data_IF_202866179722
#
_entry.id   IF_202866179722
#
_cell.length_a   1.000
_cell.length_b   1.000
_cell.length_c   1.000
_cell.angle_alpha   90.00
_cell.angle_beta   90.00
_cell.angle_gamma   90.00
#
_symmetry.space_group_name_H-M   'P 1'
#
loop_
_entity.id
_entity.type
_entity.pdbx_description
1 polymer ?
#
# COMPACT_ATOMS: atom_id res chain seq x y z
N UNK A 1 7.79 -9.65 -10.42
CA UNK A 1 7.58 -8.70 -9.35
C UNK A 1 8.24 -7.13 -9.91
N UNK A 2 9.71 -7.21 -9.64
CA UNK A 2 10.25 -6.63 -10.00
C UNK A 2 9.63 -5.26 -11.34
N UNK A 3 8.87 -5.75 -12.24
CA UNK A 3 8.63 -4.84 -13.56
C UNK A 3 7.86 -4.06 -12.72
N UNK A 4 6.65 -4.63 -12.01
CA UNK A 4 5.52 -4.03 -11.18
C UNK A 4 6.07 -3.21 -10.45
N UNK A 5 6.86 -3.00 -9.50
CA UNK A 5 7.73 -2.24 -8.51
C UNK A 5 7.99 -1.58 -9.11
N UNK A 6 8.91 -1.07 -10.50
CA UNK A 6 9.35 0.08 -11.06
C UNK A 6 8.53 0.67 -11.50
N UNK A 7 7.15 0.20 -12.30
CA UNK A 7 6.22 0.83 -12.67
C UNK A 7 5.28 1.93 -11.50
N UNK A 8 4.73 1.04 -10.11
CA UNK A 8 4.20 1.88 -9.24
C UNK A 8 5.69 3.18 -8.48
N UNK A 9 6.99 2.81 -8.79
CA UNK A 9 7.73 4.04 -8.33
C UNK A 9 7.81 4.64 -9.21
N UNK A 10 8.18 4.56 -10.69
CA UNK A 10 8.12 5.71 -11.48
C UNK A 10 6.46 6.32 -11.38
N UNK A 11 5.31 5.93 -11.49
CA UNK A 11 4.10 6.23 -11.02
C UNK A 11 4.00 7.28 -9.84
N UNK A 12 4.54 7.05 -8.69
CA UNK A 12 4.67 7.66 -7.90
C UNK A 12 5.89 8.43 -7.71
N UNK A 13 7.07 8.71 -7.99
CA UNK A 13 7.40 9.89 -8.35
C UNK A 13 7.69 10.63 -9.28
N UNK A 14 6.34 10.72 -10.32
CA UNK A 14 5.42 11.64 -11.15
C UNK A 14 4.70 12.14 -10.19
N UNK A 15 4.15 11.59 -9.34
CA UNK A 15 3.20 12.06 -8.43
C UNK A 15 3.72 12.46 -7.43
N UNK A 16 4.93 12.53 -6.84
CA UNK A 16 5.52 12.94 -5.56
C UNK A 16 6.15 14.81 -6.61
N UNK A 17 6.42 14.83 -7.65
CA UNK A 17 7.07 15.73 -8.36
C UNK A 17 6.31 16.30 -9.01
N UNK A 18 4.90 16.37 -9.76
CA UNK A 18 3.89 16.87 -10.08
C UNK A 18 2.37 17.12 -9.59
N UNK A 19 1.95 15.97 -8.57
CA UNK A 19 0.89 15.95 -8.12
C UNK A 19 0.69 15.18 -6.55
N UNK A 20 1.48 16.05 -6.11
CA UNK A 20 1.75 15.73 -4.16
C UNK A 20 0.22 15.29 -3.59
N UNK A 21 -0.34 16.29 -3.86
CA UNK A 21 -2.00 16.05 -3.02
C UNK A 21 -2.48 14.78 -3.53
N UNK A 22 -2.89 14.53 -4.83
CA UNK A 22 -3.25 13.24 -5.72
C UNK A 22 -2.39 12.37 -4.73
N UNK A 23 -0.85 11.85 -4.79
CA UNK A 23 -0.26 11.00 -3.82
C UNK A 23 -0.85 10.90 -2.42
N UNK A 24 -1.42 11.86 -1.35
CA UNK A 24 -1.57 11.77 -0.77
C UNK A 24 -3.42 11.08 -0.33
N UNK A 25 -3.84 11.73 -1.56
CA UNK A 25 -5.21 11.03 -1.67
C UNK A 25 -5.67 9.15 -1.69
N UNK A 26 -4.82 9.00 -2.83
CA UNK A 26 -4.42 7.57 -2.89
C UNK A 26 -3.64 6.80 -1.75
N UNK A 27 -2.69 7.45 -0.96
CA UNK A 27 -2.03 6.69 0.21
C UNK A 27 -2.71 6.60 1.03
N UNK A 28 -3.59 7.58 1.18
CA UNK A 28 -4.81 7.39 2.79
C UNK A 28 -5.95 6.52 2.76
N UNK A 29 -6.60 5.81 1.19
CA UNK A 29 -7.13 5.07 0.82
C UNK A 29 -6.73 3.47 1.08
N UNK A 30 -5.71 3.42 1.67
CA UNK A 30 -4.89 2.14 1.50
C UNK A 30 -4.48 2.43 3.06
N UNK A 31 -4.55 3.13 3.71
CA UNK A 31 -4.16 2.84 5.22
C UNK A 31 -2.75 3.67 5.28
N UNK A 32 -2.36 4.36 4.56
CA UNK A 32 -0.49 5.07 4.92
C UNK A 32 -1.15 6.50 5.26
N UNK A 33 -0.74 6.82 6.48
CA UNK A 33 -1.09 8.20 6.79
C UNK A 33 0.12 8.79 5.96
N UNK A 34 0.03 10.88 5.76
CA UNK A 34 0.35 11.73 5.70
C UNK A 34 1.47 12.12 6.21
N UNK A 35 1.80 12.13 7.40
CA UNK A 35 2.77 12.43 8.58
C UNK A 35 4.36 11.09 8.47
N UNK A 36 3.37 10.06 7.79
CA UNK A 36 4.71 8.49 7.44
C UNK A 36 5.16 8.98 6.61
N UNK A 37 4.21 9.62 4.88
CA UNK A 37 5.14 10.18 3.87
C UNK A 37 5.99 11.54 4.12
N UNK A 38 5.10 12.63 4.49
CA UNK A 38 6.21 13.68 5.00
C UNK A 38 7.47 13.44 5.70
N UNK A 39 7.78 12.74 6.24
CA UNK A 39 8.74 11.91 7.03
C UNK A 39 9.74 10.99 6.09
N UNK A 40 9.06 10.55 5.44
CA UNK A 40 9.88 9.60 4.16
C UNK A 40 10.55 10.20 3.64
N UNK A 41 9.70 11.31 2.76
CA UNK A 41 10.14 12.73 1.91
C UNK A 41 11.04 13.56 2.07
N UNK A 42 11.27 13.67 3.57
CA UNK A 42 12.36 14.52 4.30
C UNK A 42 13.54 14.01 4.44
N UNK A 43 13.53 13.02 4.95
CA UNK A 43 14.74 12.31 4.78
C UNK A 43 15.41 11.66 3.86
N UNK A 44 14.66 11.43 2.32
CA UNK A 44 14.98 10.60 0.93
C UNK A 44 14.68 11.69 -0.23
N UNK A 45 15.64 12.47 -0.47
CA UNK A 45 15.39 13.52 -1.86
C UNK A 45 14.74 12.95 -3.05
N UNK A 46 13.20 12.28 -3.00
CA UNK A 46 12.30 11.73 -3.85
C UNK A 46 12.88 10.28 -4.22
N UNK A 47 14.50 10.28 -4.77
CA UNK A 47 14.76 9.19 -5.41
C UNK A 47 14.58 8.06 -4.82
N UNK A 48 14.26 7.18 -3.48
CA UNK A 48 14.33 6.12 -2.44
C UNK A 48 13.03 6.34 -2.00
N UNK A 49 12.69 7.42 -1.79
CA UNK A 49 10.94 7.26 -1.19
C UNK A 49 10.18 6.57 -2.22
N UNK A 50 10.09 7.33 -3.26
CA UNK A 50 8.85 6.67 -4.22
C UNK A 50 9.24 4.93 -4.62
N UNK A 51 10.54 4.19 -4.07
CA UNK A 51 10.74 2.92 -3.96
C UNK A 51 9.99 2.14 -2.57
N UNK A 52 10.55 2.79 -1.73
CA UNK A 52 9.65 2.75 -0.10
C UNK A 52 8.15 2.78 -0.20
N UNK A 53 7.76 3.45 -0.73
CA UNK A 53 5.95 3.97 -1.45
C UNK A 53 5.57 2.09 -1.96
N UNK A 54 6.35 2.56 -2.72
CA UNK A 54 5.95 1.06 -3.74
C UNK A 54 5.90 -0.02 -3.36
N UNK A 55 6.92 -0.32 -2.65
CA UNK A 55 6.89 -1.79 -2.00
C UNK A 55 5.45 -1.61 -0.48
N UNK A 56 5.75 -0.53 0.16
CA UNK A 56 4.17 -0.68 1.13
C UNK A 56 3.03 -0.57 0.51
N UNK A 57 2.99 -0.29 -1.14
CA UNK A 57 1.70 -0.67 -1.37
C UNK A 57 1.35 -1.61 -1.99
N UNK A 58 2.75 -2.74 -2.57
CA UNK A 58 2.81 -4.10 -2.78
C UNK A 58 2.32 -5.11 -1.73
N UNK A 59 3.04 -4.35 -0.61
CA UNK A 59 2.89 -5.52 0.98
C UNK A 59 1.82 -5.40 1.35
N UNK A 60 0.92 -3.85 1.68
CA UNK A 60 -0.62 -3.85 1.84
C UNK A 60 -1.81 -4.73 0.78
N UNK A 61 -1.20 -4.25 -0.44
CA UNK A 61 -2.54 -5.41 -1.39
C UNK A 61 -2.40 -7.36 -0.90
N UNK A 62 -0.95 -6.97 -0.96
CA UNK A 62 -0.38 -8.56 -0.40
C UNK A 62 -1.46 -9.20 1.06
N UNK A 63 -1.24 -8.39 2.07
CA UNK A 63 -1.68 -8.48 3.11
C UNK A 63 -3.62 -8.95 3.19
N UNK A 64 -4.32 -7.63 2.05
CA UNK A 64 -5.58 -8.03 1.71
C UNK A 64 -5.91 -9.35 1.27
N UNK A 65 -4.91 -9.63 0.50
CA UNK A 65 -5.33 -10.92 -0.48
C UNK A 65 -5.09 -12.17 0.48
N UNK A 66 -4.32 -12.08 1.18
CA UNK A 66 -4.17 -13.24 2.26
C UNK A 66 -5.28 -13.06 3.26
N UNK A 67 -5.75 -11.82 3.80
CA UNK A 67 -6.84 -11.88 4.83
C UNK A 67 -8.59 -12.37 3.97
N UNK A 68 -7.94 -11.78 2.78
CA UNK A 68 -9.60 -12.15 2.34
C UNK A 68 -9.50 -13.79 1.77
N UNK A 69 -8.52 -14.62 1.62
CA UNK A 69 -8.18 -15.76 1.18
C UNK A 69 -8.42 -16.71 2.66
N UNK A 70 -7.85 -16.27 3.61
CA UNK A 70 -7.93 -16.60 4.82
C UNK A 70 -9.19 -16.32 5.37
N UNK A 71 -10.18 -15.14 5.38
CA UNK A 71 -11.47 -14.93 5.79
C UNK A 71 -12.38 -15.83 4.90
N UNK A 72 -12.64 -16.13 3.99
CA UNK A 72 -13.16 -16.96 3.06
C UNK A 72 -12.94 -18.81 3.19
N UNK A 73 -12.01 -19.32 3.99
CA UNK A 73 -11.93 -20.43 4.62
C UNK A 73 -12.53 -20.61 5.94
N UNK A 74 -13.38 -19.44 6.57
CA UNK A 74 -13.81 -19.74 7.91
C UNK A 74 -15.08 -19.21 7.46
N UNK A 75 -15.74 -19.51 6.61
CA UNK A 75 -17.59 -19.54 6.25
C UNK A 75 -17.90 -20.79 6.25
N UNK A 76 -16.77 -22.14 6.10
CA UNK A 76 -17.28 -23.38 6.09
C UNK A 76 -16.92 -24.01 7.42
N UNK A 77 -17.71 -23.15 8.29
CA UNK A 77 -17.97 -23.56 9.49
C UNK A 77 -19.19 -24.31 10.04
N UNK A 78 -19.57 -25.39 10.24
CA UNK A 78 -20.74 -25.97 10.48
C UNK A 78 -21.58 -25.23 11.26
N UNK A 79 -22.57 -24.37 11.53
CA UNK A 79 -23.13 -23.75 12.63
C UNK A 79 -24.18 -24.67 13.79
N UNK A 80 -23.30 -25.24 14.61
CA UNK A 80 -23.59 -26.87 14.90
C UNK A 80 -23.37 -26.56 16.90
N UNK A 81 -22.99 -25.63 16.85
CA UNK A 81 -22.93 -25.00 18.59
C UNK A 81 -23.30 -23.68 18.99
N UNK A 82 -24.65 -23.41 18.80
CA UNK A 82 -25.23 -22.92 19.78
C UNK A 82 -25.65 -22.73 20.76
N UNK A 83 -24.97 -22.90 22.26
CA UNK A 83 -25.36 -22.67 23.16
C UNK A 83 -24.94 -21.60 24.38
#
# INVERSE_FOLDING_TARGET
>A
MEKLKSLLTNHINELINHQFELLIQHLYRIDVSEEKIKTLLANNNGENAAGIIATLIIERQLQKINTRQHTKRRDDIPDDEQW
#
